data_IF_231208105583
#
_entry.id   IF_231208105583
#
_cell.length_a   1.000
_cell.length_b   1.000
_cell.length_c   1.000
_cell.angle_alpha   90.00
_cell.angle_beta   90.00
_cell.angle_gamma   90.00
#
_symmetry.space_group_name_H-M   'P 1'
#
loop_
_entity.id
_entity.type
_entity.pdbx_description
1 polymer ?
#
# COMPACT_ATOMS: atom_id res chain seq x y z
N UNK A 1 -22.90 0.80 -16.59
CA UNK A 1 -22.21 1.67 -17.84
C UNK A 1 -21.92 3.14 -17.46
N UNK A 2 -22.61 3.83 -16.64
CA UNK A 2 -22.43 4.94 -16.27
C UNK A 2 -20.69 5.70 -15.95
N UNK A 3 -20.45 4.79 -14.58
CA UNK A 3 -19.13 5.41 -14.22
C UNK A 3 -17.54 5.66 -15.04
N UNK A 4 -17.61 4.83 -16.35
CA UNK A 4 -16.54 4.62 -17.28
C UNK A 4 -16.10 6.50 -18.00
N UNK A 5 -17.59 7.08 -18.13
CA UNK A 5 -17.19 8.39 -18.94
C UNK A 5 -16.94 9.88 -18.18
N UNK A 6 -16.21 9.69 -16.47
CA UNK A 6 -15.73 10.82 -16.22
C UNK A 6 -14.32 11.03 -15.65
N UNK A 7 -13.29 9.85 -16.57
CA UNK A 7 -11.88 9.95 -15.93
C UNK A 7 -10.85 10.16 -16.97
N UNK A 8 -11.25 10.77 -18.35
CA UNK A 8 -10.34 11.02 -19.59
C UNK A 8 -10.17 12.36 -19.91
N UNK A 9 -9.70 13.20 -18.98
CA UNK A 9 -9.75 14.60 -19.44
C UNK A 9 -8.45 15.66 -18.72
N UNK A 10 -7.92 15.74 -19.98
CA UNK A 10 -6.42 16.87 -20.19
C UNK A 10 -5.26 16.04 -20.04
N UNK A 11 -4.21 15.87 -20.74
CA UNK A 11 -3.37 16.52 -21.48
C UNK A 11 -2.27 16.31 -22.23
N UNK A 12 -2.45 16.47 -23.57
CA UNK A 12 -1.45 16.30 -24.80
C UNK A 12 -0.91 17.00 -25.25
N UNK A 13 0.45 17.87 -24.86
CA UNK A 13 0.82 18.51 -25.77
C UNK A 13 2.57 18.13 -25.97
N UNK A 14 3.03 18.02 -26.88
CA UNK A 14 4.32 18.19 -27.65
C UNK A 14 5.69 18.19 -27.43
N UNK A 15 6.50 17.70 -28.01
CA UNK A 15 8.02 18.23 -27.88
C UNK A 15 8.71 17.74 -29.18
N UNK A 16 8.81 18.24 -30.10
CA UNK A 16 9.35 18.30 -31.73
C UNK A 16 10.98 18.42 -31.77
N UNK A 17 11.56 17.32 -31.92
CA UNK A 17 13.17 17.49 -31.84
C UNK A 17 13.87 18.21 -32.43
N UNK A 18 15.26 17.96 -32.10
CA UNK A 18 16.57 18.54 -32.80
C UNK A 18 17.45 17.79 -33.05
N UNK A 19 17.82 17.76 -34.70
CA UNK A 19 19.00 17.02 -34.93
C UNK A 19 20.57 17.55 -34.73
N UNK A 20 21.61 16.99 -34.97
CA UNK A 20 23.20 17.16 -35.38
C UNK A 20 23.98 17.32 -33.91
N UNK A 21 25.67 17.05 -33.95
CA UNK A 21 26.10 16.68 -35.09
C UNK A 21 27.77 16.80 -35.26
N UNK A 22 28.58 15.85 -35.56
CA UNK A 22 29.48 16.44 -35.65
C UNK A 22 31.14 15.70 -34.51
N UNK A 23 31.88 15.06 -35.23
CA UNK A 23 33.44 14.65 -34.86
C UNK A 23 33.79 13.93 -33.42
N UNK A 24 34.34 12.96 -33.34
CA UNK A 24 35.94 12.97 -33.40
C UNK A 24 36.19 11.22 -33.85
N UNK A 25 36.66 10.53 -35.24
CA UNK A 25 37.36 10.29 -35.35
C UNK A 25 38.52 9.92 -34.78
N UNK A 26 38.96 9.24 -33.87
CA UNK A 26 40.06 8.54 -33.08
C UNK A 26 40.33 6.99 -33.72
N UNK A 27 41.23 7.40 -34.36
CA UNK A 27 42.56 5.97 -35.03
C UNK A 27 43.24 5.31 -33.88
N UNK A 28 42.28 4.56 -33.31
CA UNK A 28 42.44 3.81 -32.41
C UNK A 28 43.27 2.07 -33.40
N UNK A 29 44.41 1.81 -33.84
CA UNK A 29 44.84 0.83 -34.77
C UNK A 29 44.81 -0.33 -33.35
N UNK A 30 43.59 -1.44 -33.40
CA UNK A 30 43.50 -2.26 -32.80
C UNK A 30 44.19 -3.28 -33.72
N UNK A 31 45.23 -3.73 -32.97
CA UNK A 31 46.00 -4.95 -33.04
C UNK A 31 44.69 -5.75 -33.37
N UNK A 32 44.52 -6.54 -34.12
CA UNK A 32 43.60 -8.18 -34.41
C UNK A 32 44.16 -8.97 -33.38
N UNK A 33 43.06 -8.74 -32.55
CA UNK A 33 43.06 -9.50 -31.45
C UNK A 33 42.01 -10.35 -32.00
N UNK A 34 42.73 -12.29 -31.88
CA UNK A 34 42.13 -13.01 -32.27
C UNK A 34 40.59 -13.11 -32.47
N UNK A 35 39.48 -12.88 -32.79
CA UNK A 35 38.51 -13.40 -33.31
C UNK A 35 38.02 -14.44 -32.37
N UNK A 36 38.71 -15.34 -32.52
CA UNK A 36 38.13 -16.52 -31.50
C UNK A 36 38.68 -16.33 -29.92
N UNK A 37 39.74 -15.93 -29.58
CA UNK A 37 40.20 -15.89 -28.58
C UNK A 37 39.16 -15.01 -27.78
N UNK A 38 38.85 -14.36 -28.37
CA UNK A 38 38.11 -13.14 -27.47
C UNK A 38 36.70 -13.41 -27.76
N UNK A 39 35.61 -14.85 -28.27
CA UNK A 39 34.75 -15.48 -28.68
C UNK A 39 34.89 -16.57 -27.43
N UNK A 40 36.15 -16.89 -27.05
CA UNK A 40 36.43 -18.24 -26.00
C UNK A 40 36.12 -17.20 -24.57
N UNK A 41 37.02 -15.96 -24.49
CA UNK A 41 36.75 -15.31 -23.04
C UNK A 41 35.19 -14.78 -22.98
N UNK A 42 34.42 -14.40 -24.14
CA UNK A 42 33.16 -14.27 -24.26
C UNK A 42 32.26 -15.43 -23.62
N UNK A 43 32.34 -16.87 -23.95
CA UNK A 43 31.86 -17.53 -23.80
C UNK A 43 32.58 -18.32 -22.03
N UNK A 44 33.62 -18.22 -21.85
CA UNK A 44 34.26 -18.57 -20.58
C UNK A 44 33.21 -17.29 -19.80
N UNK A 45 33.36 -16.38 -20.06
CA UNK A 45 32.35 -14.90 -19.36
C UNK A 45 30.93 -15.28 -19.31
N UNK A 46 30.34 -15.83 -20.11
CA UNK A 46 29.09 -16.23 -20.22
C UNK A 46 28.72 -17.52 -19.22
N UNK A 47 29.44 -18.32 -18.82
CA UNK A 47 29.86 -19.89 -18.62
C UNK A 47 29.68 -19.38 -16.77
N UNK A 48 29.99 -18.25 -16.59
CA UNK A 48 29.71 -17.40 -15.53
C UNK A 48 28.59 -17.76 -14.49
N UNK A 49 27.93 -18.60 -14.39
CA UNK A 49 26.65 -19.02 -12.75
C UNK A 49 25.52 -17.62 -13.36
N UNK A 50 24.79 -18.06 -14.48
CA UNK A 50 23.70 -16.98 -14.28
C UNK A 50 23.35 -17.75 -12.91
N UNK A 51 23.04 -16.71 -12.05
CA UNK A 51 23.01 -16.77 -10.84
C UNK A 51 21.53 -17.44 -10.79
N UNK A 52 20.88 -19.17 -10.41
CA UNK A 52 19.77 -19.23 -10.59
C UNK A 52 18.87 -18.62 -10.28
N UNK A 53 17.94 -17.74 -11.35
CA UNK A 53 17.38 -16.58 -11.16
C UNK A 53 15.83 -17.47 -11.54
N UNK A 54 15.44 -17.65 -10.39
CA UNK A 54 13.73 -17.93 -10.08
C UNK A 54 13.39 -18.13 -8.48
N UNK A 55 12.20 -18.07 -8.58
CA UNK A 55 11.74 -18.13 -7.37
C UNK A 55 11.85 -18.78 -5.95
N UNK A 56 12.59 -20.43 -6.28
CA UNK A 56 13.36 -21.67 -5.90
C UNK A 56 14.32 -20.72 -5.50
N UNK A 57 15.31 -20.44 -6.09
CA UNK A 57 16.37 -19.78 -5.08
C UNK A 57 16.52 -18.40 -4.42
N UNK A 58 15.41 -17.37 -4.82
CA UNK A 58 14.59 -16.42 -3.88
C UNK A 58 14.34 -17.04 -2.73
N UNK A 59 13.68 -17.72 -2.42
CA UNK A 59 12.92 -18.43 -1.48
C UNK A 59 13.92 -19.16 -0.55
N UNK A 60 14.99 -19.84 -1.07
CA UNK A 60 15.38 -20.77 -0.25
C UNK A 60 16.89 -19.54 0.05
N UNK A 61 17.26 -18.37 -0.47
CA UNK A 61 17.99 -17.52 0.54
C UNK A 61 17.10 -16.92 1.32
N UNK A 62 15.64 -16.17 0.96
CA UNK A 62 15.16 -15.98 2.54
C UNK A 62 14.73 -17.26 3.86
N UNK A 63 14.83 -18.83 3.18
CA UNK A 63 14.82 -19.42 4.39
C UNK A 63 16.04 -19.75 5.26
N UNK A 64 17.27 -19.42 4.01
CA UNK A 64 18.53 -19.24 4.87
C UNK A 64 18.69 -18.25 6.06
N UNK A 65 18.10 -17.00 5.98
CA UNK A 65 17.96 -15.92 6.96
C UNK A 65 16.79 -16.58 7.97
N UNK A 66 16.67 -17.91 8.04
CA UNK A 66 16.06 -18.13 9.54
C UNK A 66 16.64 -18.55 10.58
N UNK A 67 18.15 -19.17 10.48
CA UNK A 67 19.26 -19.52 10.98
C UNK A 67 19.99 -18.33 11.73
N UNK A 68 20.00 -17.04 10.95
CA UNK A 68 20.70 -16.01 11.66
C UNK A 68 19.50 -15.60 12.72
N UNK A 69 20.94 -14.85 13.88
CA UNK A 69 20.10 -13.66 14.29
C UNK A 69 19.63 -12.90 14.11
N UNK A 70 18.66 -11.95 14.51
CA UNK A 70 17.62 -10.63 14.11
C UNK A 70 18.65 -9.87 13.49
N UNK A 71 19.38 -9.58 14.10
CA UNK A 71 21.02 -8.27 13.76
C UNK A 71 21.37 -8.72 12.44
N UNK A 72 21.63 -9.89 12.17
CA UNK A 72 21.69 -10.36 10.76
C UNK A 72 20.95 -10.66 9.96
N UNK A 73 19.84 -11.18 10.21
CA UNK A 73 18.86 -11.25 9.29
C UNK A 73 18.04 -10.43 8.74
N UNK A 74 18.16 -8.60 9.52
CA UNK A 74 17.06 -8.16 8.88
C UNK A 74 17.44 -7.33 8.43
N UNK A 75 19.25 -6.71 8.07
CA UNK A 75 19.53 -6.12 6.94
C UNK A 75 19.65 -7.15 5.33
N UNK A 76 19.94 -8.06 5.98
CA UNK A 76 19.58 -9.08 4.34
C UNK A 76 18.33 -9.08 4.07
N UNK A 77 17.18 -9.53 4.92
CA UNK A 77 15.70 -9.16 4.49
C UNK A 77 15.49 -7.87 3.42
N UNK A 78 15.95 -7.27 4.83
CA UNK A 78 15.11 -5.75 3.60
C UNK A 78 16.52 -5.50 2.46
N UNK A 79 17.47 -5.94 2.33
CA UNK A 79 18.40 -5.82 1.22
C UNK A 79 17.77 -7.02 0.05
N UNK A 80 16.73 -8.15 0.59
CA UNK A 80 16.55 -9.52 -0.35
C UNK A 80 14.62 -8.67 -1.03
N UNK A 81 14.08 -7.82 -0.02
CA UNK A 81 13.17 -7.27 -0.40
C UNK A 81 13.13 -6.11 -1.68
N UNK A 82 14.35 -5.47 -1.37
CA UNK A 82 14.75 -4.30 -2.47
C UNK A 82 15.58 -4.74 -3.74
N UNK A 83 15.45 -5.86 -3.76
CA UNK A 83 16.37 -6.93 -4.61
C UNK A 83 15.49 -7.62 -5.65
N UNK A 84 14.37 -8.08 -5.13
CA UNK A 84 12.92 -8.47 -4.75
C UNK A 84 11.82 -7.49 -5.93
N UNK A 85 12.37 -6.68 -5.28
CA UNK A 85 11.67 -5.37 -6.13
C UNK A 85 11.85 -4.74 -7.16
N UNK A 86 13.14 -5.17 -7.59
CA UNK A 86 13.95 -4.37 -9.31
C UNK A 86 13.92 -5.82 -9.64
N UNK A 87 14.19 -6.93 -9.82
CA UNK A 87 13.95 -8.04 -10.13
C UNK A 87 12.66 -8.38 -11.29
N UNK A 88 13.20 -8.59 -12.37
CA UNK A 88 12.38 -9.26 -13.84
C UNK A 88 11.46 -10.64 -13.22
N UNK A 89 10.79 -10.92 -12.84
CA UNK A 89 10.12 -12.37 -12.20
C UNK A 89 8.66 -12.57 -12.67
N UNK A 90 8.08 -13.77 -13.30
CA UNK A 90 6.90 -13.95 -13.80
C UNK A 90 5.65 -13.82 -12.90
N UNK A 91 4.72 -13.47 -13.03
CA UNK A 91 3.22 -13.30 -12.32
C UNK A 91 3.25 -14.45 -10.81
N UNK A 92 3.67 -15.71 -11.68
CA UNK A 92 3.66 -17.07 -10.43
C UNK A 92 4.60 -17.20 -10.18
N UNK A 93 6.24 -16.70 -10.38
CA UNK A 93 6.99 -16.60 -9.24
C UNK A 93 6.81 -15.74 -8.62
N UNK A 94 6.83 -14.39 -8.98
CA UNK A 94 6.68 -13.19 -7.79
C UNK A 94 5.77 -13.83 -6.18
N UNK A 95 4.36 -13.99 -7.51
CA UNK A 95 3.73 -14.73 -6.04
C UNK A 95 4.15 -15.55 -4.85
N UNK A 96 5.01 -16.63 -5.94
CA UNK A 96 5.47 -17.56 -4.92
C UNK A 96 6.42 -17.29 -4.15
N UNK A 97 7.50 -16.22 -4.61
CA UNK A 97 8.41 -15.39 -3.60
C UNK A 97 7.89 -14.66 -2.49
N UNK A 98 6.45 -14.10 -2.86
CA UNK A 98 5.60 -13.30 -1.95
C UNK A 98 5.24 -14.21 -0.77
N UNK A 99 4.94 -15.36 -1.43
CA UNK A 99 4.64 -16.21 -0.46
C UNK A 99 5.26 -16.92 0.80
N UNK A 100 6.70 -16.49 0.45
CA UNK A 100 7.84 -17.63 0.75
C UNK A 100 8.03 -16.19 1.86
N UNK A 101 8.53 -14.74 1.35
CA UNK A 101 8.79 -13.61 2.24
C UNK A 101 7.70 -13.31 3.39
N UNK A 102 6.65 -13.35 3.12
CA UNK A 102 5.31 -12.83 3.94
C UNK A 102 5.96 -13.22 5.59
N UNK A 103 5.82 -14.75 5.69
CA UNK A 103 6.28 -15.10 7.47
C UNK A 103 7.39 -14.55 8.32
N UNK A 104 8.83 -14.42 6.89
CA UNK A 104 9.81 -14.03 7.53
C UNK A 104 9.39 -12.62 8.09
N UNK A 105 8.79 -11.26 7.43
CA UNK A 105 8.92 -10.10 7.38
C UNK A 105 7.89 -9.92 9.02
N UNK A 106 6.85 -10.58 8.56
CA UNK A 106 6.14 -10.64 9.94
C UNK A 106 6.39 -10.89 11.33
N UNK A 107 7.46 -12.00 11.37
CA UNK A 107 8.55 -12.79 12.72
C UNK A 107 9.84 -11.35 12.56
N UNK A 108 10.59 -10.69 11.53
CA UNK A 108 11.07 -9.87 12.04
C UNK A 108 10.40 -8.67 12.40
N UNK A 109 9.49 -8.06 12.05
CA UNK A 109 8.56 -7.04 12.48
C UNK A 109 8.33 -7.40 14.01
N UNK A 110 7.61 -8.41 14.80
CA UNK A 110 7.25 -9.12 15.79
C UNK A 110 8.47 -8.91 16.72
N UNK A 111 9.32 -9.03 16.17
CA UNK A 111 11.02 -9.07 17.45
C UNK A 111 12.10 -7.64 17.23
N UNK A 112 11.39 -6.63 16.57
CA UNK A 112 11.68 -5.02 16.37
C UNK A 112 11.20 -4.49 18.24
N UNK A 113 12.48 -3.52 18.31
CA UNK A 113 11.95 -3.45 19.59
C UNK A 113 11.02 -2.15 18.89
N UNK A 114 9.90 -1.93 20.00
CA UNK A 114 9.53 -0.64 20.18
C UNK A 114 10.09 0.56 20.25
N UNK A 115 9.50 1.85 19.57
CA UNK A 115 10.53 2.83 20.05
C UNK A 115 10.06 3.67 20.68
N UNK A 116 10.90 4.03 22.35
CA UNK A 116 10.26 4.85 23.21
C UNK A 116 10.57 6.35 22.84
N UNK A 117 10.55 7.20 23.66
CA UNK A 117 10.34 8.36 23.66
C UNK A 117 9.89 9.25 22.20
N UNK A 118 10.00 11.21 21.96
CA UNK A 118 9.40 11.47 21.06
C UNK A 118 10.10 10.91 20.17
N UNK A 119 8.78 11.24 18.71
CA UNK A 119 9.49 11.52 17.40
C UNK A 119 10.26 12.00 17.13
N UNK A 120 11.52 11.68 16.29
CA UNK A 120 12.81 12.37 16.08
C UNK A 120 12.00 13.20 15.32
N UNK A 121 13.20 14.88 15.50
CA UNK A 121 12.72 15.93 14.93
C UNK A 121 13.11 16.08 13.61
N UNK A 122 14.01 15.30 12.81
CA UNK A 122 13.99 15.05 11.24
C UNK A 122 12.77 14.66 11.40
N UNK A 123 11.79 15.02 10.32
CA UNK A 123 10.65 14.53 10.11
C UNK A 123 10.35 13.19 8.51
N UNK A 124 12.06 12.29 8.43
CA UNK A 124 11.70 11.52 7.51
C UNK A 124 12.79 10.56 8.11
N UNK A 125 12.71 10.04 9.02
CA UNK A 125 13.67 8.93 9.83
C UNK A 125 12.27 7.89 10.08
N UNK A 126 11.97 7.24 9.01
CA UNK A 126 11.22 6.24 9.32
C UNK A 126 11.77 5.11 9.93
N UNK A 127 10.87 4.48 11.16
CA UNK A 127 11.95 3.55 11.91
C UNK A 127 11.82 1.70 10.99
N UNK A 128 12.99 1.28 11.69
CA UNK A 128 13.11 -0.61 10.82
C UNK A 128 11.61 -1.20 10.80
N UNK A 129 10.77 -0.89 11.15
CA UNK A 129 9.36 -1.54 11.06
C UNK A 129 8.89 -0.99 10.04
N UNK A 130 8.39 0.52 10.07
CA UNK A 130 8.07 1.01 8.50
C UNK A 130 8.56 0.94 7.47
N UNK A 131 9.65 0.96 7.64
CA UNK A 131 10.71 0.58 6.10
C UNK A 131 10.20 -0.74 5.72
N UNK A 132 10.48 -2.12 6.57
CA UNK A 132 10.31 -3.76 6.09
C UNK A 132 8.45 -3.47 5.53
N UNK A 133 7.36 -2.30 6.12
CA UNK A 133 6.19 -2.68 5.86
C UNK A 133 6.60 -2.10 4.24
N UNK A 134 6.53 -0.68 4.09
CA UNK A 134 7.07 -0.45 2.93
C UNK A 134 7.25 -1.34 2.02
N UNK A 135 8.70 -1.73 2.21
CA UNK A 135 8.96 -2.64 1.48
C UNK A 135 7.88 -3.80 0.64
N UNK A 136 7.77 -4.29 1.78
CA UNK A 136 6.38 -5.01 1.56
C UNK A 136 5.26 -4.66 0.90
N UNK A 137 4.58 -3.04 1.03
CA UNK A 137 3.52 -2.89 0.40
C UNK A 137 3.81 -2.79 -0.82
N UNK A 138 5.06 -1.94 -1.11
CA UNK A 138 5.74 -1.88 -2.50
C UNK A 138 5.36 -3.17 -3.26
N UNK A 139 6.24 -4.00 -2.84
CA UNK A 139 6.23 -5.62 -3.54
C UNK A 139 4.96 -6.27 -3.89
N UNK A 140 4.02 -6.02 -3.11
CA UNK A 140 2.79 -6.59 -3.15
C UNK A 140 2.02 -5.80 -4.12
N UNK A 141 2.34 -4.39 -4.46
CA UNK A 141 1.40 -3.90 -5.29
C UNK A 141 1.81 -4.19 -7.10
N UNK A 142 3.20 -4.61 -6.81
CA UNK A 142 3.49 -4.67 -7.99
C UNK A 142 3.62 -6.07 -8.51
N UNK A 143 3.03 -7.19 -7.59
CA UNK A 143 2.59 -8.22 -7.58
C UNK A 143 1.12 -8.11 -7.71
N UNK A 144 0.28 -7.47 -7.38
CA UNK A 144 -1.13 -7.16 -8.32
C UNK A 144 -0.98 -6.52 -9.51
N UNK A 145 -0.12 -5.66 -10.17
CA UNK A 145 0.40 -5.21 -11.16
C UNK A 145 0.33 -6.20 -12.32
N UNK A 146 1.45 -7.00 -11.88
CA UNK A 146 1.47 -8.18 -13.00
C UNK A 146 0.80 -9.53 -12.61
N UNK A 147 -0.17 -10.04 -11.78
CA UNK A 147 -0.95 -10.49 -12.03
C UNK A 147 -2.09 -9.98 -12.97
N UNK A 148 -2.45 -8.44 -12.75
CA UNK A 148 -3.65 -8.00 -13.51
C UNK A 148 -2.74 -7.73 -14.56
N UNK A 149 -1.63 -7.55 -15.43
CA UNK A 149 -1.55 -8.01 -16.78
C UNK A 149 -1.54 -9.08 -17.58
N UNK A 150 -1.09 -10.42 -16.89
CA UNK A 150 -0.79 -10.98 -17.46
C UNK A 150 -2.34 -12.59 -17.31
N UNK A 151 -3.61 -11.93 -16.84
CA UNK A 151 -4.82 -12.18 -16.98
C UNK A 151 -5.23 -12.45 -18.78
N UNK A 152 -4.81 -11.55 -19.50
CA UNK A 152 -5.38 -11.29 -20.39
C UNK A 152 -5.58 -13.11 -21.52
N UNK A 153 -5.46 -14.27 -20.74
CA UNK A 153 -5.04 -15.39 -21.81
C UNK A 153 -5.92 -16.64 -21.36
N UNK A 154 -5.86 -17.70 -19.89
CA UNK A 154 -6.20 -18.25 -19.57
C UNK A 154 -5.88 -18.99 -17.83
N UNK A 155 -6.16 -17.69 -17.17
CA UNK A 155 -6.70 -18.01 -15.90
C UNK A 155 -7.90 -17.00 -15.22
N UNK A 156 -9.37 -17.43 -16.01
CA UNK A 156 -10.12 -16.96 -15.95
C UNK A 156 -10.99 -16.98 -14.34
N UNK A 157 -11.05 -17.85 -13.99
CA UNK A 157 -11.20 -18.84 -12.49
C UNK A 157 -11.17 -19.02 -11.63
N UNK A 158 -9.47 -18.38 -11.11
CA UNK A 158 -8.71 -18.48 -9.72
C UNK A 158 -8.67 -17.22 -9.36
N UNK A 159 -8.97 -16.52 -8.97
CA UNK A 159 -8.61 -14.99 -8.25
C UNK A 159 -8.40 -15.28 -7.09
N UNK A 160 -8.14 -16.41 -6.55
CA UNK A 160 -7.28 -16.80 -5.10
C UNK A 160 -6.07 -16.26 -4.64
N UNK A 161 -5.21 -16.16 -5.70
CA UNK A 161 -3.54 -15.53 -5.54
C UNK A 161 -4.30 -14.00 -5.35
N UNK A 162 -4.80 -12.96 -6.44
CA UNK A 162 -5.54 -11.79 -6.47
C UNK A 162 -6.03 -11.35 -4.56
N UNK A 163 -6.72 -11.94 -4.39
CA UNK A 163 -7.54 -11.94 -3.27
C UNK A 163 -6.80 -12.14 -2.06
N UNK A 164 -5.79 -12.55 -2.00
CA UNK A 164 -4.38 -13.04 -1.18
C UNK A 164 -3.78 -12.09 -1.12
N UNK A 165 -2.95 -11.32 -2.40
CA UNK A 165 -2.42 -10.10 -2.47
C UNK A 165 -3.17 -8.90 -2.02
N UNK A 166 -4.43 -8.85 -2.57
CA UNK A 166 -5.22 -8.01 -1.42
C UNK A 166 -5.64 -7.93 0.00
N UNK A 167 -5.65 -8.76 0.37
CA UNK A 167 -5.76 -9.34 1.67
C UNK A 167 -4.48 -8.71 2.44
N UNK A 168 -3.32 -9.02 1.68
CA UNK A 168 -1.78 -8.40 2.41
C UNK A 168 -1.58 -6.98 2.29
N UNK A 169 -2.37 -6.43 1.09
CA UNK A 169 -1.82 -5.68 1.27
C UNK A 169 -2.47 -4.83 1.75
N UNK A 170 -4.07 -5.03 2.14
CA UNK A 170 -4.65 -3.70 2.92
C UNK A 170 -4.24 -4.40 4.94
N UNK A 171 -3.65 -5.33 4.97
CA UNK A 171 -3.45 -5.75 6.19
C UNK A 171 -1.85 -5.26 6.60
N UNK A 172 -0.99 -4.67 5.57
CA UNK A 172 0.43 -4.04 6.11
C UNK A 172 0.15 -2.24 5.62
N UNK A 173 -1.08 -1.72 5.28
CA UNK A 173 -1.47 -0.70 5.18
C UNK A 173 -1.79 -0.31 6.37
N UNK A 174 -2.98 -1.10 7.02
CA UNK A 174 -3.81 -0.97 8.31
C UNK A 174 -2.74 -0.80 9.50
N UNK A 175 -1.83 -1.50 9.01
CA UNK A 175 -0.42 -2.00 10.17
C UNK A 175 0.33 -0.70 10.39
N UNK A 176 0.78 0.18 9.04
CA UNK A 176 1.46 0.86 9.05
C UNK A 176 0.80 2.05 9.91
N UNK A 177 -0.50 2.23 9.49
CA UNK A 177 -1.52 3.39 9.82
C UNK A 177 -1.28 3.38 11.17
N UNK A 178 -1.74 2.03 12.13
CA UNK A 178 -1.79 1.52 13.46
C UNK A 178 -0.44 1.87 14.28
N UNK A 179 0.88 1.46 13.25
CA UNK A 179 1.79 1.30 13.99
C UNK A 179 2.18 2.89 14.16
N UNK A 180 2.06 4.36 13.07
CA UNK A 180 2.28 5.58 13.52
C UNK A 180 1.32 6.23 14.74
N UNK A 181 0.16 5.40 14.87
CA UNK A 181 -1.08 5.88 15.59
C UNK A 181 -0.25 5.29 17.26
N UNK A 182 -0.08 4.11 17.77
CA UNK A 182 0.32 3.41 18.58
C UNK A 182 1.68 3.96 19.09
N UNK A 183 2.43 4.36 18.35
CA UNK A 183 3.98 4.31 18.86
C UNK A 183 4.27 6.00 18.58
N UNK A 184 3.44 6.80 18.23
CA UNK A 184 3.30 8.23 18.24
C UNK A 184 4.40 8.63 17.17
N UNK A 185 4.45 7.77 16.03
CA UNK A 185 5.47 8.04 14.76
C UNK A 185 4.86 9.07 13.78
N UNK A 186 5.23 9.82 13.42
CA UNK A 186 4.70 10.58 11.57
C UNK A 186 5.23 9.05 10.63
N UNK A 187 4.01 8.66 9.63
CA UNK A 187 3.45 7.62 8.98
C UNK A 187 4.34 8.25 7.33
N UNK A 188 5.20 7.05 6.85
CA UNK A 188 5.56 7.05 5.77
C UNK A 188 5.49 8.31 4.90
N UNK A 189 5.59 8.73 3.95
CA UNK A 189 5.14 9.75 2.81
C UNK A 189 4.11 9.17 1.98
N UNK A 190 3.33 9.05 1.15
CA UNK A 190 2.64 8.21 0.64
C UNK A 190 1.59 7.81 0.90
N UNK A 191 1.84 6.97 2.05
CA UNK A 191 0.96 5.89 2.75
C UNK A 191 -0.77 6.13 2.61
N UNK A 192 -1.57 7.50 3.00
CA UNK A 192 -2.75 7.16 2.48
C UNK A 192 -2.68 7.28 1.21
N UNK A 193 -1.93 8.26 0.36
CA UNK A 193 -2.38 8.42 -1.28
C UNK A 193 -2.08 6.75 -1.76
N UNK A 194 -1.50 6.06 -1.41
CA UNK A 194 -1.37 4.71 -2.12
C UNK A 194 -2.50 3.97 -1.67
N UNK A 195 -2.78 3.96 -0.13
CA UNK A 195 -3.99 3.02 0.32
C UNK A 195 -5.43 3.65 -0.69
N UNK A 196 -5.46 5.01 -1.09
CA UNK A 196 -6.49 6.06 -1.99
C UNK A 196 -6.48 5.35 -3.15
N UNK A 197 -5.30 5.47 -4.04
CA UNK A 197 -4.85 5.18 -5.41
C UNK A 197 -5.20 3.55 -4.96
N UNK A 198 -4.96 2.44 -4.18
CA UNK A 198 -5.40 1.16 -4.51
C UNK A 198 -6.73 1.19 -4.44
N UNK A 199 -7.55 1.86 -3.60
CA UNK A 199 -8.66 1.52 -3.72
C UNK A 199 -9.26 2.24 -4.77
N UNK A 200 -9.05 3.57 -5.15
CA UNK A 200 -9.70 4.18 -6.87
C UNK A 200 -9.16 2.94 -8.13
N UNK A 201 -7.88 2.32 -7.99
CA UNK A 201 -8.08 1.27 -8.55
C UNK A 201 -8.61 0.40 -8.90
N UNK A 202 -9.15 -0.48 -7.37
CA UNK A 202 -9.62 -1.57 -7.10
C UNK A 202 -11.51 -1.08 -7.99
N UNK A 203 -11.98 0.41 -7.64
CA UNK A 203 -13.53 0.50 -8.07
C UNK A 203 -13.43 0.55 -9.71
N UNK A 204 -12.20 1.45 -10.48
CA UNK A 204 -12.05 1.27 -11.58
C UNK A 204 -12.20 0.12 -12.26
N UNK A 205 -11.43 -1.00 -11.90
CA UNK A 205 -11.39 -2.06 -12.50
C UNK A 205 -12.79 -2.77 -12.34
N UNK A 206 -13.81 -2.24 -11.50
CA UNK A 206 -15.09 -3.04 -10.89
C UNK A 206 -14.93 -3.90 -10.13
N UNK A 207 -13.96 -4.03 -9.67
CA UNK A 207 -13.65 -5.32 -7.70
C UNK A 207 -14.55 -4.27 -6.85
N UNK A 208 -14.84 -4.10 -6.94
CA UNK A 208 -15.86 -2.51 -5.51
C UNK A 208 -17.29 -2.05 -6.67
N UNK A 209 -18.07 -2.28 -5.60
CA UNK A 209 -19.46 -1.35 -6.13
C UNK A 209 -20.00 -0.39 -5.09
N UNK A 210 -19.74 0.81 -5.27
CA UNK A 210 -19.71 1.48 -3.97
C UNK A 210 -21.17 1.93 -4.09
N UNK A 211 -22.33 1.33 -5.09
CA UNK A 211 -23.63 1.48 -4.97
C UNK A 211 -24.79 0.96 -4.85
N UNK A 212 -24.25 -0.73 -4.11
CA UNK A 212 -25.66 -1.54 -4.00
C UNK A 212 -26.01 -1.21 -2.69
N UNK A 213 -27.61 -0.84 -2.54
CA UNK A 213 -28.06 -0.87 -1.58
C UNK A 213 -28.68 -1.91 -1.19
N UNK A 214 -28.27 -3.01 -1.56
CA UNK A 214 -28.06 -4.72 -1.19
C UNK A 214 -26.65 -4.81 -0.96
N UNK A 215 -26.15 -4.84 0.20
CA UNK A 215 -25.08 -5.59 0.26
C UNK A 215 -25.41 -6.90 0.86
N UNK A 216 -25.99 -7.62 0.36
CA UNK A 216 -26.42 -9.17 0.94
C UNK A 216 -25.15 -10.16 0.91
N UNK A 217 -24.43 -9.40 2.08
CA UNK A 217 -23.49 -10.99 2.32
C UNK A 217 -24.15 -11.77 3.63
N UNK A 218 -24.74 -12.64 3.07
CA UNK A 218 -25.54 -14.24 3.46
C UNK A 218 -24.45 -14.63 3.17
N UNK A 219 -23.54 -15.15 4.49
CA UNK A 219 -22.70 -15.97 4.80
C UNK A 219 -21.53 -16.64 3.23
N UNK A 220 -20.40 -15.22 3.59
CA UNK A 220 -19.08 -15.71 3.20
C UNK A 220 -18.05 -15.28 4.30
N UNK A 221 -17.08 -15.85 5.06
CA UNK A 221 -16.19 -15.08 5.15
C UNK A 221 -14.68 -14.61 4.48
N UNK A 222 -15.55 -13.89 3.06
CA UNK A 222 -14.34 -13.72 2.36
C UNK A 222 -14.14 -12.40 2.14
N UNK A 223 -13.20 -11.95 1.85
CA UNK A 223 -12.28 -10.74 1.70
C UNK A 223 -13.37 -9.54 1.18
N UNK A 224 -13.26 -8.64 1.75
CA UNK A 224 -14.16 -7.42 1.26
C UNK A 224 -13.40 -6.75 1.32
N UNK A 225 -12.73 -5.95 0.62
CA UNK A 225 -11.65 -4.50 0.27
C UNK A 225 -12.46 -3.44 0.33
N UNK A 226 -13.89 -3.36 0.31
CA UNK A 226 -14.49 -1.83 0.54
C UNK A 226 -14.44 -2.04 2.17
N UNK A 227 -14.79 -2.84 2.87
CA UNK A 227 -14.81 -2.97 4.08
C UNK A 227 -13.39 -2.86 5.21
N UNK A 228 -12.15 -3.63 4.32
CA UNK A 228 -11.11 -3.45 5.18
C UNK A 228 -10.40 -1.64 4.79
N UNK A 229 -10.87 -1.41 3.60
CA UNK A 229 -10.76 0.20 3.14
C UNK A 229 -11.25 0.89 4.43
N UNK A 230 -12.55 1.10 4.23
CA UNK A 230 -13.73 1.73 5.51
C UNK A 230 -12.36 1.99 6.69
N UNK A 231 -12.49 0.27 6.82
CA UNK A 231 -11.75 0.43 8.62
C UNK A 231 -10.29 1.54 8.78
N UNK A 232 -9.52 1.04 7.44
CA UNK A 232 -8.55 1.76 7.76
C UNK A 232 -9.52 3.45 7.67
N UNK A 233 -9.86 4.24 6.93
CA UNK A 233 -10.51 5.22 7.08
C UNK A 233 -10.67 5.65 8.74
N UNK A 234 -12.45 4.82 9.44
CA UNK A 234 -12.46 5.08 10.31
C UNK A 234 -10.81 5.30 11.65
N UNK A 235 -9.67 4.09 11.40
CA UNK A 235 -9.07 4.38 12.06
C UNK A 235 -7.92 5.61 12.19
N UNK A 236 -8.03 5.97 11.21
CA UNK A 236 -7.13 7.88 10.77
C UNK A 236 -8.38 8.68 11.37
N UNK A 237 -9.18 8.40 10.56
CA UNK A 237 -10.67 9.41 11.22
C UNK A 237 -10.30 9.26 13.15
N UNK A 238 -10.86 8.26 13.63
CA UNK A 238 -10.61 8.14 15.10
C UNK A 238 -9.71 8.98 15.90
N UNK A 239 -8.01 8.34 15.05
CA UNK A 239 -6.81 9.02 15.99
C UNK A 239 -6.93 10.55 15.56
N UNK A 240 -7.86 11.59 14.52
CA UNK A 240 -7.58 12.60 14.12
C UNK A 240 -8.66 13.22 15.52
N UNK A 241 -10.04 12.69 15.33
CA UNK A 241 -11.15 13.10 15.99
C UNK A 241 -11.13 13.19 17.49
N UNK A 242 -10.38 12.15 18.35
CA UNK A 242 -9.82 12.29 19.43
C UNK A 242 -8.50 12.57 20.41
N UNK A 243 -7.67 13.08 19.23
CA UNK A 243 -6.38 13.20 19.21
C UNK A 243 -5.71 12.07 20.15
N UNK A 244 -5.34 11.19 19.53
CA UNK A 244 -4.77 9.52 19.17
C UNK A 244 -5.62 9.11 21.06
N UNK A 245 -6.61 9.45 21.31
CA UNK A 245 -7.36 8.60 22.91
C UNK A 245 -8.06 7.65 22.13
N UNK A 246 -8.50 7.06 21.19
CA UNK A 246 -9.12 6.01 21.05
C UNK A 246 -8.07 4.64 20.76
N UNK A 247 -7.19 4.34 21.48
CA UNK A 247 -6.56 3.26 21.54
C UNK A 247 -7.32 2.03 22.01
N UNK A 248 -8.30 1.81 22.77
CA UNK A 248 -8.75 0.59 23.70
C UNK A 248 -9.15 -0.46 23.00
N UNK A 249 -9.65 -2.10 22.95
CA UNK A 249 -9.32 -3.34 22.72
C UNK A 249 -10.87 -2.90 22.36
N UNK A 250 -12.22 -2.50 22.54
CA UNK A 250 -13.31 -2.10 22.20
C UNK A 250 -13.16 -1.26 20.84
N UNK A 251 -12.39 -0.18 20.89
CA UNK A 251 -12.72 0.29 19.72
C UNK A 251 -11.91 -0.30 18.36
N UNK A 252 -11.24 -1.28 18.55
CA UNK A 252 -10.58 -2.26 17.81
C UNK A 252 -11.73 -3.76 17.32
N UNK A 253 -12.66 -3.77 17.83
CA UNK A 253 -13.28 -4.97 18.24
C UNK A 253 -14.60 -4.41 17.31
N UNK A 254 -14.87 -3.11 17.43
CA UNK A 254 -16.16 -2.45 16.59
C UNK A 254 -15.94 -2.34 15.62
N UNK A 255 -14.66 -2.05 14.75
CA UNK A 255 -14.19 -1.45 13.85
C UNK A 255 -14.62 -2.46 12.34
N UNK A 256 -14.68 -3.42 12.39
CA UNK A 256 -15.10 -4.15 11.67
C UNK A 256 -16.48 -4.00 11.07
N UNK A 257 -17.55 -4.25 12.56
CA UNK A 257 -18.81 -3.32 12.25
C UNK A 257 -19.02 -2.50 11.92
N UNK A 258 -18.40 -1.43 12.18
CA UNK A 258 -18.55 0.78 12.20
C UNK A 258 -18.20 0.32 10.42
N UNK A 259 -17.08 0.28 9.86
CA UNK A 259 -16.70 -0.13 8.34
C UNK A 259 -17.85 -0.91 7.24
N UNK A 260 -18.80 -1.75 7.95
CA UNK A 260 -19.19 -2.41 7.12
C UNK A 260 -20.76 -1.40 6.94
N UNK A 261 -20.78 -0.90 8.21
CA UNK A 261 -22.15 0.28 8.16
C UNK A 261 -21.74 1.49 7.43
N UNK A 262 -20.39 1.86 7.40
CA UNK A 262 -19.69 3.29 6.71
C UNK A 262 -20.17 3.07 5.31
N UNK A 263 -20.75 4.45 4.87
CA UNK A 263 -20.84 4.76 3.84
C UNK A 263 -19.72 5.56 2.91
N UNK A 264 -19.81 5.74 1.82
CA UNK A 264 -18.41 6.48 1.28
C UNK A 264 -19.60 7.17 -0.30
N UNK A 265 -19.79 8.61 0.00
CA UNK A 265 -20.81 8.69 -1.10
C UNK A 265 -20.19 9.97 -1.66
N UNK A 266 -20.90 9.97 -2.83
CA UNK A 266 -20.28 10.90 -3.93
C UNK A 266 -20.54 12.50 -3.56
N UNK A 267 -19.63 13.18 -3.39
CA UNK A 267 -19.71 14.47 -3.44
C UNK A 267 -20.28 15.63 -4.32
N UNK A 268 -21.04 15.25 -4.82
CA UNK A 268 -21.61 16.21 -6.13
C UNK A 268 -23.07 16.24 -5.42
N UNK A 269 -23.77 15.53 -4.98
CA UNK A 269 -25.28 15.63 -4.18
C UNK A 269 -25.05 16.70 -3.15
N UNK A 270 -23.65 16.64 -2.17
CA UNK A 270 -23.86 17.02 -1.17
C UNK A 270 -23.16 18.99 -1.11
N UNK A 271 -23.02 19.60 -2.36
CA UNK A 271 -23.06 20.63 -2.25
C UNK A 271 -23.57 21.72 -1.54
N UNK A 272 -22.87 23.03 -0.92
CA UNK A 272 -23.72 23.49 0.15
C UNK A 272 -24.04 22.49 1.68
N UNK A 273 -24.13 21.57 1.94
CA UNK A 273 -24.11 20.82 3.51
C UNK A 273 -22.62 21.30 4.37
N UNK A 274 -22.94 21.23 5.40
CA UNK A 274 -21.62 21.28 6.35
C UNK A 274 -21.86 20.37 7.84
N UNK A 275 -20.39 20.33 7.97
CA UNK A 275 -20.16 19.10 9.20
C UNK A 275 -19.96 17.30 8.37
N UNK A 276 -19.55 17.74 7.25
CA UNK A 276 -19.10 16.71 6.28
C UNK A 276 -18.12 16.21 6.46
N UNK A 277 -18.10 14.89 6.29
CA UNK A 277 -16.22 13.92 6.58
C UNK A 277 -15.58 13.30 5.35
N UNK A 278 -14.85 14.86 5.06
CA UNK A 278 -14.59 14.73 3.79
C UNK A 278 -12.75 13.76 3.29
N UNK A 279 -13.03 13.06 2.51
CA UNK A 279 -11.97 12.58 2.14
C UNK A 279 -11.53 12.83 0.50
N UNK A 280 -9.94 13.39 0.72
CA UNK A 280 -10.00 13.54 -0.96
C UNK A 280 -8.56 12.50 -1.35
N UNK A 281 -8.85 11.81 -2.58
CA UNK A 281 -8.29 10.80 -2.44
C UNK A 281 -6.54 11.56 -3.08
N UNK A 282 -6.51 12.88 -3.40
CA UNK A 282 -5.42 12.80 -3.88
C UNK A 282 -3.99 13.58 -2.64
N UNK A 283 -4.87 13.94 -1.80
CA UNK A 283 -3.85 13.78 -0.97
C UNK A 283 -3.17 12.70 0.42
N UNK A 284 -2.14 12.64 0.61
CA UNK A 284 -1.59 11.99 2.00
C UNK A 284 -2.20 12.39 3.10
N UNK A 285 -3.68 11.99 3.22
CA UNK A 285 -3.76 12.06 4.77
C UNK A 285 -5.52 11.45 4.79
N UNK A 286 -5.72 10.92 6.19
CA UNK A 286 -6.79 10.41 6.41
C UNK A 286 -8.09 11.37 6.20
N UNK A 287 -9.33 10.46 5.97
CA UNK A 287 -10.63 11.61 6.27
C UNK A 287 -10.36 12.73 7.13
N UNK A 288 -11.40 14.01 7.21
CA UNK A 288 -11.21 14.79 8.15
C UNK A 288 -12.29 15.27 8.68
N UNK A 289 -13.01 16.17 9.53
CA UNK A 289 -14.01 16.57 9.51
C UNK A 289 -13.83 18.00 9.12
N UNK A 290 -14.68 18.38 8.18
CA UNK A 290 -15.29 19.72 7.21
C UNK A 290 -16.22 20.31 8.19
N UNK A 291 -15.93 21.06 8.99
CA UNK A 291 -16.88 22.23 9.14
C UNK A 291 -17.83 23.24 8.71
N UNK A 292 -17.22 23.51 7.52
CA UNK A 292 -17.50 24.40 6.26
C UNK A 292 -18.74 24.23 5.18
N UNK A 293 -19.60 24.57 4.91
CA UNK A 293 -20.45 23.88 3.80
C UNK A 293 -19.80 23.66 2.65
N UNK A 294 -19.98 22.51 2.26
CA UNK A 294 -19.33 22.32 1.06
C UNK A 294 -19.39 22.97 -0.16
N UNK A 295 -18.48 24.12 -0.63
CA UNK A 295 -18.50 24.89 -2.12
C UNK A 295 -18.67 24.19 -3.17
N UNK A 296 -17.80 23.00 -3.55
CA UNK A 296 -17.85 22.61 -4.59
C UNK A 296 -17.53 21.15 -4.44
N UNK A 297 -17.70 20.34 -5.29
CA UNK A 297 -17.74 18.84 -5.58
C UNK A 297 -15.73 18.59 -6.02
N UNK A 298 -15.01 17.74 -5.19
CA UNK A 298 -13.70 16.96 -5.00
C UNK A 298 -13.46 16.05 -5.85
N UNK A 299 -12.64 15.39 -5.91
CA UNK A 299 -11.80 13.95 -6.06
C UNK A 299 -11.85 13.52 -5.03
N UNK A 300 -12.93 12.37 -4.23
CA UNK A 300 -12.90 11.89 -3.33
C UNK A 300 -14.40 11.43 -2.93
N UNK A 301 -14.57 11.01 -1.45
CA UNK A 301 -15.49 10.73 -1.39
C UNK A 301 -16.60 11.84 0.19
N UNK A 302 -17.08 11.75 0.35
CA UNK A 302 -18.18 11.48 2.00
C UNK A 302 -17.90 10.33 2.97
N UNK A 303 -17.20 10.43 3.67
CA UNK A 303 -17.55 9.49 4.49
C UNK A 303 -18.74 9.59 5.98
N UNK A 304 -19.12 8.87 5.63
CA UNK A 304 -20.75 8.89 6.84
C UNK A 304 -20.14 7.34 7.44
N UNK A 305 -19.78 7.62 8.75
CA UNK A 305 -19.69 6.87 9.60
C UNK A 305 -21.20 6.54 10.53
N UNK A 306 -21.59 5.25 10.70
CA UNK A 306 -22.30 4.92 11.95
C UNK A 306 -22.79 5.64 13.25
N UNK A 307 -23.90 5.85 13.50
CA UNK A 307 -24.08 6.80 14.73
C UNK A 307 -23.04 6.30 16.05
N UNK A 308 -23.56 5.10 15.82
CA UNK A 308 -22.18 4.16 17.25
C UNK A 308 -21.22 4.55 17.11
N UNK A 309 -20.49 4.59 15.69
CA UNK A 309 -19.11 5.70 15.94
C UNK A 309 -19.13 6.61 16.03
N UNK A 310 -19.78 8.04 15.81
CA UNK A 310 -19.65 8.99 16.53
C UNK A 310 -19.66 9.27 18.15
N UNK A 311 -21.19 8.68 18.54
CA UNK A 311 -21.05 8.46 20.28
C UNK A 311 -19.81 7.89 20.84
N UNK A 312 -19.49 6.50 19.97
CA UNK A 312 -18.10 6.24 21.00
C UNK A 312 -16.99 7.43 20.79
N UNK A 313 -17.14 8.25 19.92
CA UNK A 313 -15.79 9.39 19.50
C UNK A 313 -16.12 10.51 20.50
N UNK A 314 -17.56 10.58 21.17
CA UNK A 314 -17.76 11.92 21.67
C UNK A 314 -17.89 11.62 23.34
N UNK A 315 -17.97 10.34 23.21
CA UNK A 315 -17.55 9.48 24.89
C UNK A 315 -16.28 9.59 24.83
N UNK A 316 -15.30 9.49 24.37
CA UNK A 316 -13.73 9.53 24.30
C UNK A 316 -13.17 10.86 24.56
N UNK A 317 -13.98 11.65 24.27
CA UNK A 317 -13.65 13.20 24.33
C UNK A 317 -14.22 13.55 25.38
N UNK A 318 -15.41 13.31 25.98
CA UNK A 318 -16.15 14.10 27.02
C UNK A 318 -15.90 13.32 28.77
N UNK A 319 -15.03 12.15 28.43
CA UNK A 319 -14.85 11.32 29.43
C UNK A 319 -13.57 11.88 30.15
N UNK A 320 -12.89 12.56 29.77
CA UNK A 320 -12.45 13.74 30.34
C UNK A 320 -12.80 14.96 31.10
N UNK A 321 -13.61 14.99 31.05
CA UNK A 321 -14.16 16.07 31.76
C UNK A 321 -14.89 15.08 33.37
N UNK A 322 -13.81 14.98 33.87
CA UNK A 322 -14.70 14.74 35.67
C UNK A 322 -15.57 16.14 35.73
N UNK A 323 -16.53 15.42 36.19
CA UNK A 323 -17.35 16.69 37.12
C UNK A 323 -16.71 17.91 38.01
N UNK A 324 -16.35 18.89 37.49
CA UNK A 324 -15.81 20.02 38.57
C UNK A 324 -17.04 20.10 39.67
N UNK A 325 -16.59 19.59 40.82
CA UNK A 325 -17.70 19.45 42.23
C UNK A 325 -17.80 20.81 42.87
N UNK A 326 -18.86 21.72 42.51
CA UNK A 326 -18.96 23.10 42.78
C UNK A 326 -19.32 22.68 44.28
#
# INVERSE_FOLDING_TARGET
MLARRLWYGAKSARLVGLTGRGMLEEDYSLKEVDSEELRELLAESEALEEPESGASAICDRIASLRSRGLRQALPALMMELERIARETLGAEERITVMHCVKKPVLKAIASLPKPHGPPPSSGNANTLEQRLLLLMIYNLRKTLHEIDRTQSSQYADDDSERIWVLQHLFRFFTRQIRYGIDWDRPLPQHTWRDLHDLFVYLVVRGMVQLSSDFSVSIFDEEFDAEIEYKRALLLGLADRLTNRKAKTEDFFKELKRWASETRLLDPNGLVGQSGLIKLEVTQDDPPLLFEGALAKAFRGWVVRPPEAFREFIDTVNHGDRAPVQA
#
